data_IF_916285358719
#
_entry.id   IF_916285358719
#
_cell.length_a   1.000
_cell.length_b   1.000
_cell.length_c   1.000
_cell.angle_alpha   90.00
_cell.angle_beta   90.00
_cell.angle_gamma   90.00
#
_symmetry.space_group_name_H-M   'P 1'
#
loop_
_entity.id
_entity.type
_entity.pdbx_description
1 polymer ?
#
# COMPACT_ATOMS: atom_id res chain seq x y z
N UNK A 1 10.43 19.17 4.03
CA UNK A 1 9.88 18.19 4.90
C UNK A 1 10.24 16.87 4.24
N UNK A 2 10.83 15.99 5.18
CA UNK A 2 11.02 14.61 4.69
C UNK A 2 9.74 13.67 5.56
N UNK A 3 9.62 12.92 4.11
CA UNK A 3 8.23 12.16 4.43
C UNK A 3 8.25 10.48 4.68
N UNK A 4 7.85 10.62 6.15
CA UNK A 4 7.90 9.34 6.63
C UNK A 4 7.21 8.05 6.10
N UNK A 5 7.22 7.33 5.31
CA UNK A 5 6.58 5.93 4.84
C UNK A 5 5.79 5.15 6.08
N UNK A 6 6.55 4.98 6.97
CA UNK A 6 6.57 3.76 7.87
C UNK A 6 5.52 4.86 8.73
N UNK A 7 5.63 5.73 9.01
CA UNK A 7 4.43 6.98 9.59
C UNK A 7 2.99 6.75 9.08
N UNK A 8 3.39 7.48 7.24
CA UNK A 8 1.96 7.22 6.51
C UNK A 8 1.53 5.48 6.95
N UNK A 9 1.77 4.86 6.78
CA UNK A 9 1.56 3.05 6.58
C UNK A 9 0.91 3.14 7.98
N UNK A 10 1.27 3.75 8.82
CA UNK A 10 0.61 3.35 10.18
C UNK A 10 -0.58 4.27 10.23
N UNK A 11 -0.56 5.42 9.71
CA UNK A 11 -1.98 6.31 9.93
C UNK A 11 -2.78 5.98 8.86
N UNK A 12 -2.92 5.04 7.59
CA UNK A 12 -3.33 4.65 6.85
C UNK A 12 -3.98 3.42 7.56
N UNK A 13 -3.41 2.91 8.30
CA UNK A 13 -4.02 1.72 9.20
C UNK A 13 -4.70 1.83 10.27
N UNK A 14 -4.53 3.13 10.73
CA UNK A 14 -5.64 3.58 12.04
C UNK A 14 -6.75 4.31 10.99
N UNK A 15 -6.99 5.03 10.05
CA UNK A 15 -8.06 5.71 9.41
C UNK A 15 -8.74 4.59 9.13
N UNK A 16 -8.27 3.56 8.14
CA UNK A 16 -9.35 2.22 7.97
C UNK A 16 -9.79 1.24 8.96
N UNK A 17 -8.92 1.29 10.16
CA UNK A 17 -9.70 0.61 11.28
C UNK A 17 -10.89 1.74 12.07
N UNK A 18 -10.26 2.63 11.96
CA UNK A 18 -10.86 3.56 13.05
C UNK A 18 -12.77 4.04 11.95
N UNK A 19 -12.42 4.15 10.27
CA UNK A 19 -13.62 4.26 10.02
C UNK A 19 -14.55 3.15 9.68
N UNK A 20 -14.17 1.50 9.64
CA UNK A 20 -14.68 0.71 9.74
C UNK A 20 -15.29 0.24 10.93
N UNK A 21 -14.84 0.91 12.09
CA UNK A 21 -15.78 0.51 13.53
C UNK A 21 -15.72 -0.46 13.54
N UNK A 22 -17.19 -1.06 14.17
CA UNK A 22 -17.40 -2.40 14.07
C UNK A 22 -18.40 -3.31 13.14
N UNK A 23 -18.03 -2.66 12.12
CA UNK A 23 -19.02 -3.22 10.90
C UNK A 23 -17.96 -3.84 9.77
N UNK A 24 -17.82 -5.02 9.71
CA UNK A 24 -17.00 -5.58 8.79
C UNK A 24 -17.66 -5.53 7.23
N UNK A 25 -17.72 -4.25 6.84
CA UNK A 25 -18.21 -3.60 5.63
C UNK A 25 -16.73 -3.94 4.65
N UNK A 26 -17.16 -4.82 3.23
CA UNK A 26 -15.91 -5.09 2.33
C UNK A 26 -15.63 -4.26 2.05
N UNK A 27 -16.62 -2.78 1.96
CA UNK A 27 -16.19 -1.44 0.94
C UNK A 27 -15.57 -0.39 1.76
N UNK A 28 -15.42 0.10 2.23
CA UNK A 28 -14.46 1.14 3.22
C UNK A 28 -13.21 1.39 2.86
N UNK A 29 -12.99 1.23 1.24
CA UNK A 29 -11.70 2.68 0.80
C UNK A 29 -11.79 3.88 0.56
N UNK A 30 -12.86 4.18 0.20
CA UNK A 30 -12.82 5.57 -0.37
C UNK A 30 -13.01 6.39 1.15
N UNK A 31 -13.71 6.38 2.21
CA UNK A 31 -13.90 7.39 3.39
C UNK A 31 -12.25 7.68 4.01
N UNK A 32 -11.50 6.17 3.89
CA UNK A 32 -10.25 5.90 4.72
C UNK A 32 -8.97 6.82 3.62
N UNK A 33 -9.62 6.60 2.06
CA UNK A 33 -8.44 7.27 1.45
C UNK A 33 -9.11 9.01 1.14
N UNK A 34 -10.13 9.53 1.29
CA UNK A 34 -9.99 10.59 1.37
C UNK A 34 -9.78 11.15 2.40
N UNK A 35 -10.11 11.00 3.76
CA UNK A 35 -9.41 11.17 4.86
C UNK A 35 -8.01 11.61 4.87
N UNK A 36 -7.19 10.27 4.44
CA UNK A 36 -5.92 10.36 4.31
C UNK A 36 -4.89 11.52 3.25
N UNK A 37 -5.66 11.58 2.48
CA UNK A 37 -5.64 12.43 1.29
C UNK A 37 -5.85 14.14 1.84
N UNK A 38 -7.14 14.24 2.17
CA UNK A 38 -7.20 15.38 3.58
C UNK A 38 -6.21 15.73 3.78
N UNK A 39 -5.78 14.98 4.73
CA UNK A 39 -4.88 15.36 5.64
C UNK A 39 -3.40 15.61 5.22
N UNK A 40 -2.99 14.80 4.15
CA UNK A 40 -1.64 15.45 3.74
C UNK A 40 -2.35 16.78 2.60
N UNK A 41 -3.19 17.14 2.33
CA UNK A 41 -3.17 18.74 1.89
C UNK A 41 -2.76 19.73 2.54
N UNK A 42 -3.72 19.18 3.80
CA UNK A 42 -3.42 20.37 4.51
C UNK A 42 -2.16 20.58 4.79
N UNK A 43 -1.47 20.12 5.01
CA UNK A 43 0.15 20.09 5.02
C UNK A 43 0.56 21.14 4.33
N UNK A 44 -0.08 21.33 3.44
CA UNK A 44 0.89 22.28 2.61
C UNK A 44 0.44 23.59 2.68
N UNK A 45 -0.27 24.19 4.15
CA UNK A 45 -0.82 25.43 4.48
C UNK A 45 0.40 25.84 4.78
N UNK A 46 0.88 25.62 5.60
CA UNK A 46 2.69 25.69 6.20
C UNK A 46 3.34 26.50 5.54
N UNK A 47 4.14 25.45 4.38
CA UNK A 47 4.60 25.57 3.46
C UNK A 47 4.21 26.87 2.34
N UNK A 48 3.08 26.86 2.18
CA UNK A 48 2.60 27.92 0.95
C UNK A 48 2.27 29.18 1.64
N UNK A 49 1.78 29.66 2.71
CA UNK A 49 2.05 30.71 3.52
C UNK A 49 3.79 31.31 3.99
N UNK A 50 3.93 30.08 4.08
CA UNK A 50 6.04 30.41 4.42
C UNK A 50 6.57 31.26 3.05
N UNK A 51 6.12 30.67 1.87
CA UNK A 51 6.37 31.28 0.46
C UNK A 51 6.37 32.61 0.30
N UNK A 52 5.01 33.16 0.77
CA UNK A 52 4.02 34.33 0.70
C UNK A 52 4.68 35.19 1.18
N UNK A 53 5.39 35.11 2.51
CA UNK A 53 6.05 35.84 3.63
C UNK A 53 7.32 35.87 2.98
N UNK A 54 8.17 35.10 2.94
CA UNK A 54 9.60 34.95 1.63
C UNK A 54 9.61 36.01 0.44
N UNK A 55 8.40 36.05 -0.05
CA UNK A 55 8.27 37.03 -1.35
C UNK A 55 8.27 38.68 -0.94
N UNK A 56 6.86 38.50 0.10
CA UNK A 56 6.79 39.87 0.82
C UNK A 56 8.61 40.19 1.80
N UNK A 57 9.02 39.79 2.26
CA UNK A 57 10.34 39.98 2.67
C UNK A 57 11.34 40.85 1.61
N UNK A 58 11.68 40.07 0.06
CA UNK A 58 12.04 40.41 -0.81
C UNK A 58 11.53 41.76 -1.58
N UNK A 59 10.08 41.36 -1.53
CA UNK A 59 9.74 42.85 -2.00
C UNK A 59 9.83 44.30 -0.89
N UNK A 60 9.86 44.10 -0.02
CA UNK A 60 10.12 45.37 1.16
C UNK A 60 12.02 45.44 0.94
N UNK A 61 12.44 44.42 0.71
CA UNK A 61 14.14 44.60 0.19
C UNK A 61 14.54 45.15 -0.94
N UNK A 62 13.71 44.90 -1.79
CA UNK A 62 13.50 45.69 -2.90
C UNK A 62 13.39 47.43 -2.80
N UNK A 63 12.20 47.35 -2.17
CA UNK A 63 11.57 48.92 -2.33
C UNK A 63 12.80 49.94 -1.69
N UNK A 64 13.53 49.10 -0.15
CA UNK A 64 14.58 50.00 0.27
C UNK A 64 15.29 49.89 -0.46
N UNK A 65 15.80 49.12 -1.36
CA UNK A 65 17.17 49.36 -2.20
C UNK A 65 16.74 50.62 -3.37
N UNK A 66 15.49 50.55 -3.80
CA UNK A 66 14.90 51.37 -4.47
C UNK A 66 15.12 53.24 -4.10
N UNK A 67 14.97 52.78 -3.05
CA UNK A 67 14.19 54.18 -2.13
C UNK A 67 15.51 55.09 -1.72
N UNK A 68 16.61 54.08 -1.74
CA UNK A 68 18.23 54.83 -1.47
C UNK A 68 18.40 56.16 -2.69
N UNK A 69 17.83 55.67 -4.13
CA UNK A 69 17.95 56.79 -5.08
C UNK A 69 17.65 58.04 -4.71
N UNK A 70 16.40 58.05 -3.54
CA UNK A 70 15.52 59.22 -2.92
C UNK A 70 16.25 60.02 -2.12
N UNK A 71 17.38 59.75 -1.49
CA UNK A 71 18.33 59.77 -0.81
C UNK A 71 18.53 61.59 -0.14
N UNK A 72 18.25 62.56 -1.62
CA UNK A 72 18.50 63.53 -1.35
C UNK A 72 17.07 64.21 -1.19
N UNK A 73 16.12 63.38 -1.10
CA UNK A 73 15.16 64.27 -0.47
C UNK A 73 14.36 63.20 0.03
N UNK A 74 14.81 63.85 1.89
CA UNK A 74 14.27 62.69 2.97
C UNK A 74 12.83 62.32 3.23
N UNK A 75 12.04 63.66 3.05
CA UNK A 75 10.92 63.81 3.17
C UNK A 75 10.04 62.50 2.40
N UNK A 76 10.93 62.87 1.03
CA UNK A 76 10.26 61.83 0.25
C UNK A 76 10.34 60.43 -0.22
N UNK A 77 11.59 59.89 0.68
CA UNK A 77 12.26 58.86 0.83
C UNK A 77 10.82 58.18 2.16
N UNK A 78 10.62 58.60 2.73
CA UNK A 78 10.19 58.55 4.25
C UNK A 78 8.72 58.23 3.58
N UNK A 79 7.89 58.91 3.06
CA UNK A 79 6.49 59.18 2.77
C UNK A 79 6.83 57.95 1.77
N UNK A 80 7.13 57.15 0.37
CA UNK A 80 7.35 56.48 -0.64
C UNK A 80 7.89 55.29 0.86
N UNK A 81 8.84 55.01 1.34
CA UNK A 81 8.78 54.23 2.00
C UNK A 81 7.23 53.17 2.83
N UNK A 82 7.10 54.27 3.38
CA UNK A 82 5.71 54.01 4.48
C UNK A 82 4.37 53.89 3.63
N UNK A 83 4.37 54.64 2.21
CA UNK A 83 2.95 53.95 1.67
C UNK A 83 3.34 53.23 0.88
N UNK A 84 4.64 52.55 0.53
CA UNK A 84 4.29 51.13 -0.16
C UNK A 84 4.70 50.12 0.34
N UNK A 85 5.37 50.48 2.19
CA UNK A 85 5.16 49.20 3.20
C UNK A 85 3.77 48.51 3.37
N UNK A 86 3.00 50.13 3.82
CA UNK A 86 1.35 49.68 3.91
C UNK A 86 0.74 49.03 3.04
N UNK A 87 0.70 48.91 1.19
CA UNK A 87 0.39 48.78 0.73
C UNK A 87 0.56 47.45 0.44
N UNK A 88 2.16 46.73 0.43
CA UNK A 88 2.50 45.30 0.65
C UNK A 88 1.89 44.82 1.82
N UNK A 89 1.90 45.31 2.69
CA UNK A 89 1.42 44.72 4.10
C UNK A 89 -0.55 43.96 3.77
N UNK A 90 -0.67 45.41 3.30
CA UNK A 90 -2.14 44.89 3.40
C UNK A 90 -2.59 43.64 2.14
N UNK A 91 -1.82 43.76 0.64
CA UNK A 91 -1.69 42.75 -0.52
C UNK A 91 -1.41 41.61 0.72
N UNK A 92 -0.38 41.54 1.74
CA UNK A 92 0.12 40.21 2.08
C UNK A 92 -1.19 39.49 2.83
N UNK A 93 -2.04 40.12 3.65
CA UNK A 93 -3.00 39.62 4.15
C UNK A 93 -4.09 38.91 2.77
N UNK A 94 -4.34 39.73 1.92
CA UNK A 94 -5.58 39.29 0.83
C UNK A 94 -4.68 38.30 0.13
N UNK A 95 -3.44 37.98 -0.12
CA UNK A 95 -2.61 37.22 -0.75
C UNK A 95 -2.80 35.67 0.51
N UNK A 96 -2.67 35.59 1.75
CA UNK A 96 -2.75 34.56 2.31
C UNK A 96 -4.06 34.13 2.52
N UNK A 97 -4.96 35.04 2.24
CA UNK A 97 -6.62 34.64 2.45
C UNK A 97 -6.74 33.59 1.28
N UNK A 98 -6.45 34.22 0.33
CA UNK A 98 -6.84 33.53 -1.27
C UNK A 98 -5.77 32.41 -1.34
N UNK A 99 -4.51 32.26 -0.73
CA UNK A 99 -3.95 31.03 -0.63
C UNK A 99 -4.73 29.88 0.04
N UNK A 100 -4.98 30.27 0.96
CA UNK A 100 -6.38 29.43 2.41
C UNK A 100 -6.99 28.94 1.33
N UNK A 101 -7.72 29.78 0.86
CA UNK A 101 -8.67 29.75 0.37
C UNK A 101 -8.70 28.39 -0.69
N UNK A 102 -7.05 28.96 -2.05
CA UNK A 102 -7.17 27.65 -2.83
C UNK A 102 -6.96 26.29 -2.06
N UNK A 103 -6.30 25.80 -1.03
CA UNK A 103 -6.25 25.05 -0.44
C UNK A 103 -7.36 24.05 0.03
N UNK A 104 -8.49 25.14 0.66
CA UNK A 104 -9.74 24.55 1.08
C UNK A 104 -10.67 24.04 0.07
N UNK A 105 -10.67 24.68 -1.21
CA UNK A 105 -10.70 23.98 -2.51
C UNK A 105 -10.51 23.14 -2.49
N UNK A 106 -9.14 22.37 -2.47
CA UNK A 106 -8.57 20.90 -2.89
C UNK A 106 -8.98 20.54 -1.43
N UNK A 107 -9.29 20.55 -0.56
CA UNK A 107 -9.88 19.80 0.61
C UNK A 107 -11.04 19.65 0.34
N UNK A 108 -11.81 20.51 -0.21
CA UNK A 108 -13.13 20.43 0.08
C UNK A 108 -13.94 19.15 -1.14
N UNK A 109 -13.12 19.01 -2.16
CA UNK A 109 -13.32 17.78 -3.58
C UNK A 109 -11.74 17.16 -4.28
N UNK A 110 -12.52 15.92 -3.68
CA UNK A 110 -11.08 14.77 -4.70
C UNK A 110 -11.63 14.46 -5.68
N UNK A 111 -10.57 15.30 -7.07
CA UNK A 111 -11.01 14.04 -8.16
C UNK A 111 -10.57 13.12 -8.66
N UNK A 112 -11.09 11.99 -8.34
CA UNK A 112 -10.64 10.23 -8.68
C UNK A 112 -10.99 10.66 -10.65
N UNK A 113 -11.35 10.98 -11.11
CA UNK A 113 -12.16 11.07 -12.38
C UNK A 113 -10.94 11.83 -13.10
N UNK A 114 -9.20 12.23 -12.63
CA UNK A 114 -8.60 13.04 -13.17
C UNK A 114 -7.53 12.24 -13.91
N UNK A 115 -6.65 12.61 -14.80
CA UNK A 115 -6.02 11.45 -15.53
C UNK A 115 -5.02 10.73 -15.38
N UNK A 116 -4.45 11.92 -14.93
CA UNK A 116 -3.34 10.92 -13.89
C UNK A 116 -3.38 10.45 -12.32
N UNK A 117 -4.68 10.19 -12.01
CA UNK A 117 -5.57 9.35 -11.27
C UNK A 117 -5.26 7.77 -11.32
N UNK A 118 -4.53 7.36 -11.16
CA UNK A 118 -4.01 5.71 -11.38
C UNK A 118 -5.10 5.27 -10.43
N UNK A 119 -6.36 4.68 -10.59
CA UNK A 119 -7.08 4.50 -9.60
C UNK A 119 -6.85 2.76 -9.36
N UNK A 120 -7.63 2.01 -8.37
CA UNK A 120 -7.79 1.04 -7.90
C UNK A 120 -7.53 -0.13 -9.22
N UNK A 121 -8.19 -0.14 -9.92
CA UNK A 121 -7.93 -0.91 -11.21
C UNK A 121 -6.62 -1.30 -12.10
N UNK A 122 -6.11 0.15 -12.19
CA UNK A 122 -4.67 0.41 -13.23
C UNK A 122 -3.66 -0.20 -11.97
N UNK A 123 -3.67 0.82 -10.92
CA UNK A 123 -2.83 -0.04 -9.80
C UNK A 123 -2.23 -0.67 -9.29
N UNK A 124 -2.93 -1.81 -9.40
CA UNK A 124 -2.63 -3.83 -9.54
C UNK A 124 -2.16 -4.12 -10.61
N UNK A 125 -2.54 -3.58 -11.95
CA UNK A 125 -1.88 -3.48 -13.38
C UNK A 125 0.06 -3.65 -13.18
N UNK A 126 -0.05 -2.70 -12.52
CA UNK A 126 0.94 -2.02 -12.30
C UNK A 126 2.17 -2.51 -11.42
N UNK A 127 1.37 -2.94 -10.29
CA UNK A 127 2.39 -3.73 -9.10
C UNK A 127 2.53 -4.89 -9.75
N UNK A 128 1.77 -6.06 -10.40
CA UNK A 128 1.86 -6.92 -10.87
C UNK A 128 3.11 -7.01 -12.52
N UNK A 129 3.26 -5.58 -13.11
CA UNK A 129 4.27 -5.42 -14.11
C UNK A 129 5.64 -5.07 -13.27
N UNK A 130 5.90 -4.50 -12.18
CA UNK A 130 6.99 -4.46 -11.73
C UNK A 130 7.89 -5.90 -10.79
N UNK A 131 6.39 -6.50 -10.67
CA UNK A 131 6.81 -8.21 -10.42
C UNK A 131 6.94 -8.84 -11.72
N UNK A 132 6.61 -9.18 -12.88
CA UNK A 132 7.12 -9.79 -14.30
C UNK A 132 8.69 -9.75 -13.97
N UNK A 133 9.13 -10.25 -13.38
CA UNK A 133 10.66 -11.04 -13.31
C UNK A 133 9.87 -12.22 -11.98
N UNK A 134 9.59 -13.54 -12.45
CA UNK A 134 9.24 -14.42 -11.43
C UNK A 134 7.93 -14.67 -11.31
N UNK A 135 7.40 -15.32 -11.97
CA UNK A 135 5.69 -15.48 -10.82
C UNK A 135 6.60 -16.78 -10.08
N UNK A 136 6.58 -16.60 -9.00
CA UNK A 136 6.64 -17.52 -8.05
C UNK A 136 5.76 -18.91 -7.65
N UNK A 137 4.93 -18.73 -8.32
CA UNK A 137 3.97 -20.17 -8.60
C UNK A 137 4.20 -21.21 -9.70
N UNK A 138 4.72 -22.13 -8.25
CA UNK A 138 5.53 -23.05 -8.93
C UNK A 138 6.76 -23.98 -9.31
N UNK A 139 7.87 -22.64 -8.65
CA UNK A 139 8.88 -22.67 -9.01
C UNK A 139 9.61 -23.74 -7.74
N UNK A 140 10.06 -24.61 -7.91
CA UNK A 140 10.80 -25.70 -6.85
C UNK A 140 11.92 -25.02 -6.59
N UNK A 141 11.66 -25.17 -5.10
CA UNK A 141 12.72 -24.57 -4.15
C UNK A 141 14.15 -25.44 -4.08
N UNK A 142 13.16 -26.65 -3.77
CA UNK A 142 14.22 -27.87 -3.88
C UNK A 142 13.95 -29.32 -4.09
N UNK A 143 14.62 -30.62 -4.45
CA UNK A 143 14.06 -31.68 -4.31
C UNK A 143 15.17 -32.27 -3.82
N UNK A 144 14.83 -33.77 -3.28
CA UNK A 144 15.45 -34.48 -2.53
C UNK A 144 14.93 -35.73 -1.65
N UNK A 145 15.82 -37.25 -1.29
CA UNK A 145 14.63 -37.92 -0.96
C UNK A 145 14.96 -38.02 0.37
N UNK A 146 14.00 -37.73 0.83
CA UNK A 146 13.44 -37.88 2.74
C UNK A 146 12.72 -39.04 3.12
N UNK A 147 13.31 -39.62 4.32
CA UNK A 147 12.63 -40.75 4.71
C UNK A 147 11.59 -40.44 5.65
N UNK A 148 10.08 -40.90 5.68
CA UNK A 148 9.22 -40.94 6.33
C UNK A 148 9.17 -41.84 7.55
N UNK A 149 9.67 -41.19 8.66
CA UNK A 149 9.19 -42.72 9.56
C UNK A 149 8.17 -42.24 10.39
N UNK A 150 7.04 -43.57 10.16
CA UNK A 150 5.84 -43.47 11.48
C UNK A 150 4.86 -43.05 10.54
N UNK A 151 4.60 -43.49 9.27
CA UNK A 151 3.14 -43.61 8.54
C UNK A 151 2.50 -45.28 8.75
N UNK A 152 1.54 -45.31 9.79
CA UNK A 152 1.14 -46.34 9.65
C UNK A 152 1.70 -47.27 11.18
N UNK A 153 1.15 -47.53 12.03
CA UNK A 153 0.98 -48.72 13.27
C UNK A 153 1.41 -49.78 12.59
N UNK A 154 0.64 -50.59 11.10
CA UNK A 154 1.11 -51.94 11.52
C UNK A 154 1.43 -52.32 10.26
N UNK A 155 2.42 -51.73 9.91
CA UNK A 155 4.00 -52.80 9.15
C UNK A 155 4.93 -52.05 9.23
N UNK A 156 6.10 -51.65 9.92
CA UNK A 156 7.11 -50.88 10.17
C UNK A 156 7.77 -51.08 8.89
N UNK A 157 8.25 -50.10 8.38
CA UNK A 157 9.77 -49.66 7.51
C UNK A 157 9.92 -48.34 7.37
N UNK A 158 10.48 -47.65 7.89
CA UNK A 158 11.20 -46.24 7.65
C UNK A 158 11.11 -46.40 5.89
N UNK A 159 10.34 -45.13 5.32
CA UNK A 159 10.20 -45.47 3.51
C UNK A 159 10.72 -44.19 3.14
N UNK A 160 11.92 -43.93 2.37
CA UNK A 160 12.13 -42.62 1.44
C UNK A 160 11.38 -42.69 0.68
N UNK A 161 10.92 -41.24 0.10
CA UNK A 161 9.98 -40.67 -0.52
C UNK A 161 10.89 -39.71 -1.41
N UNK A 162 10.81 -39.09 -2.62
CA UNK A 162 11.56 -38.23 -3.47
C UNK A 162 10.28 -36.54 -3.45
N UNK A 163 11.20 -35.91 -2.52
CA UNK A 163 10.43 -34.82 -2.38
C UNK A 163 10.76 -34.10 -2.93
N UNK A 164 9.73 -32.76 -3.23
CA UNK A 164 9.83 -31.79 -4.31
C UNK A 164 8.82 -30.16 -3.56
N UNK A 165 9.73 -30.02 -2.56
CA UNK A 165 9.49 -28.18 -2.32
C UNK A 165 8.99 -27.10 -3.21
N UNK A 166 8.06 -26.59 -3.01
CA UNK A 166 7.89 -25.18 -3.83
C UNK A 166 7.75 -23.92 -3.07
N UNK A 167 7.01 -22.78 -3.29
CA UNK A 167 6.53 -21.79 -2.41
C UNK A 167 5.57 -22.12 -1.68
N UNK A 168 4.17 -23.04 -2.18
CA UNK A 168 2.88 -23.33 -1.85
C UNK A 168 2.85 -24.37 -1.78
N UNK A 169 3.40 -24.92 -1.68
CA UNK A 169 3.35 -26.60 -1.56
C UNK A 169 4.55 -27.81 -1.29
N UNK A 170 4.67 -28.34 -0.40
CA UNK A 170 5.41 -29.93 -0.15
C UNK A 170 4.84 -31.17 -1.07
N UNK A 171 5.28 -31.55 -1.50
CA UNK A 171 4.76 -32.94 -2.22
C UNK A 171 5.46 -34.26 -2.11
N UNK A 172 5.34 -35.38 -2.08
CA UNK A 172 5.83 -36.33 -2.28
C UNK A 172 5.75 -37.89 -2.72
N UNK A 173 6.98 -37.80 -3.60
CA UNK A 173 6.54 -39.30 -4.51
C UNK A 173 7.14 -40.89 -4.09
N UNK A 174 6.80 -41.32 -4.86
CA UNK A 174 6.85 -43.21 -4.16
C UNK A 174 8.48 -43.51 -5.14
N UNK A 175 8.58 -42.55 -6.33
CA UNK A 175 9.80 -43.40 -7.64
C UNK A 175 9.94 -42.02 -8.13
N UNK A 176 11.13 -41.98 -8.44
CA UNK A 176 11.76 -40.49 -9.15
C UNK A 176 11.34 -40.53 -10.34
N UNK A 177 10.85 -41.58 -11.37
CA UNK A 177 11.16 -40.97 -12.51
C UNK A 177 9.50 -40.62 -13.00
N UNK A 178 9.41 -39.49 -13.89
CA UNK A 178 8.75 -38.54 -14.41
C UNK A 178 8.24 -37.81 -13.57
N UNK A 179 8.16 -36.46 -13.06
CA UNK A 179 7.79 -35.35 -12.65
C UNK A 179 7.80 -34.39 -14.07
N UNK A 180 7.20 -34.89 -15.35
CA UNK A 180 6.89 -33.80 -16.15
C UNK A 180 6.24 -32.40 -15.70
N UNK A 181 6.46 -31.14 -15.88
CA UNK A 181 6.16 -30.08 -15.72
C UNK A 181 5.17 -29.46 -15.95
N UNK A 182 3.78 -30.46 -16.74
CA UNK A 182 2.86 -30.59 -17.09
C UNK A 182 1.93 -31.12 -15.92
N UNK A 183 2.31 -32.08 -15.14
CA UNK A 183 1.67 -32.72 -14.13
C UNK A 183 1.25 -32.06 -13.11
N UNK A 184 1.84 -30.80 -12.57
CA UNK A 184 1.73 -30.09 -11.72
C UNK A 184 0.45 -29.67 -12.14
N UNK A 185 -0.30 -29.86 -12.94
CA UNK A 185 -1.66 -28.97 -12.83
C UNK A 185 -2.97 -29.75 -13.26
N UNK A 186 -2.77 -30.99 -12.49
CA UNK A 186 -3.78 -32.15 -12.70
C UNK A 186 -4.30 -32.53 -11.69
N UNK A 187 -3.29 -32.63 -10.61
CA UNK A 187 -3.46 -33.28 -9.69
C UNK A 187 -4.57 -32.71 -8.63
N UNK A 188 -5.87 -32.82 -8.56
CA UNK A 188 -6.10 -32.11 -7.10
C UNK A 188 -5.74 -32.52 -5.85
N UNK A 189 -5.10 -31.90 -4.99
CA UNK A 189 -4.66 -32.59 -3.38
C UNK A 189 -5.73 -33.27 -2.83
N UNK A 190 -5.08 -33.98 -2.42
CA UNK A 190 -5.70 -34.82 -1.28
C UNK A 190 -5.32 -34.50 -0.42
N UNK A 191 -6.22 -33.66 0.32
CA UNK A 191 -5.52 -33.00 1.49
C UNK A 191 -5.65 -33.56 3.00
N UNK A 192 -4.59 -34.01 2.91
CA UNK A 192 -4.19 -34.47 4.87
C UNK A 192 -4.12 -34.17 5.74
N UNK A 193 -5.57 -34.03 6.48
CA UNK A 193 -6.02 -33.71 7.91
C UNK A 193 -5.08 -34.37 8.98
N UNK A 194 -3.54 -33.83 9.23
CA UNK A 194 -2.69 -34.41 9.80
C UNK A 194 -1.88 -33.48 10.88
N UNK A 195 -2.12 -33.70 11.99
CA UNK A 195 -1.46 -32.83 13.29
C UNK A 195 -0.06 -33.05 13.29
N UNK A 196 0.66 -32.57 13.18
CA UNK A 196 2.33 -32.41 13.32
C UNK A 196 1.68 -32.11 14.89
N UNK A 197 2.57 -32.89 15.78
CA UNK A 197 2.77 -32.95 17.01
C UNK A 197 4.70 -32.44 17.26
N UNK A 198 4.76 -31.72 17.69
CA UNK A 198 6.15 -30.96 17.68
C UNK A 198 7.10 -31.43 19.05
N UNK A 199 7.45 -32.64 19.69
CA UNK A 199 7.96 -32.53 20.88
C UNK A 199 9.16 -31.93 21.19
N UNK A 200 9.76 -30.61 21.54
CA UNK A 200 10.77 -30.60 22.16
C UNK A 200 11.94 -30.30 21.22
N UNK A 201 13.05 -28.93 21.15
CA UNK A 201 12.50 -27.83 21.97
C UNK A 201 13.19 -26.33 21.28
N UNK A 202 12.84 -25.21 21.63
CA UNK A 202 13.10 -24.00 21.36
C UNK A 202 12.54 -23.46 20.43
N UNK A 203 11.41 -21.82 21.32
CA UNK A 203 11.35 -20.70 20.23
C UNK A 203 9.99 -20.82 19.21
N UNK A 204 9.11 -20.54 19.89
CA UNK A 204 7.97 -19.21 19.03
C UNK A 204 7.90 -19.38 18.19
N UNK A 205 6.73 -19.74 18.00
CA UNK A 205 4.91 -18.68 17.55
C UNK A 205 3.84 -19.51 17.32
N UNK A 206 2.86 -19.24 18.12
CA UNK A 206 1.47 -19.85 17.84
C UNK A 206 0.36 -19.14 16.82
N UNK A 207 0.68 -20.00 16.01
CA UNK A 207 -0.37 -19.79 14.58
C UNK A 207 -1.52 -20.31 14.93
N UNK A 208 -2.93 -20.46 15.40
CA UNK A 208 -3.72 -20.80 15.37
C UNK A 208 -4.53 -19.92 14.32
N UNK A 209 -4.95 -20.74 13.17
CA UNK A 209 -5.96 -20.52 12.27
C UNK A 209 -7.01 -21.38 12.54
N UNK A 210 -8.19 -21.34 13.27
CA UNK A 210 -9.72 -22.22 12.78
C UNK A 210 -10.30 -21.21 11.92
N UNK A 211 -11.51 -22.17 11.46
CA UNK A 211 -12.58 -21.74 10.66
C UNK A 211 -12.51 -21.64 9.18
N UNK A 212 -13.95 -22.02 8.57
CA UNK A 212 -14.69 -22.89 8.47
C UNK A 212 -15.65 -23.07 6.90
N UNK A 213 -16.08 -23.98 7.14
CA UNK A 213 -17.56 -24.06 5.79
C UNK A 213 -17.35 -24.48 4.69
N UNK A 214 -17.65 -25.35 3.70
CA UNK A 214 -18.92 -26.06 4.10
C UNK A 214 -19.38 -26.26 2.20
N UNK A 215 -20.25 -27.56 2.12
CA UNK A 215 -21.07 -28.06 0.95
C UNK A 215 -20.33 -28.81 -0.19
N UNK A 216 -20.62 -30.10 0.43
CA UNK A 216 -21.05 -31.05 -0.79
C UNK A 216 -22.33 -31.36 -0.97
N UNK A 217 -23.55 -31.21 -1.29
CA UNK A 217 -24.59 -32.57 -2.12
C UNK A 217 -24.14 -32.42 -3.72
N UNK A 218 -25.03 -33.59 -4.29
CA UNK A 218 -24.25 -33.96 -5.20
C UNK A 218 -25.02 -33.63 -6.77
N UNK A 219 -24.60 -33.66 -8.06
CA UNK A 219 -25.08 -34.30 -9.30
C UNK A 219 -24.59 -32.88 -10.33
N UNK A 220 -24.12 -34.12 -11.11
CA UNK A 220 -23.83 -33.89 -12.93
C UNK A 220 -23.89 -34.90 -13.93
N UNK A 221 -24.19 -35.94 -13.71
CA UNK A 221 -24.71 -36.47 -15.58
C UNK A 221 -23.59 -35.70 -16.29
N UNK A 222 -23.27 -36.99 -17.13
CA UNK A 222 -24.24 -37.74 -17.82
C UNK A 222 -23.98 -36.94 -19.56
N UNK A 223 -23.21 -37.62 -20.91
CA UNK A 223 -23.15 -37.38 -21.99
C UNK A 223 -22.70 -39.17 -22.50
N UNK A 224 -22.96 -39.85 -22.85
CA UNK A 224 -24.08 -39.99 -24.07
C UNK A 224 -22.87 -39.80 -25.43
N UNK A 225 -22.90 -41.16 -26.10
CA UNK A 225 -21.75 -40.96 -27.28
C UNK A 225 -22.88 -42.13 -28.39
N UNK A 226 -22.95 -41.23 -29.45
CA UNK A 226 -23.39 -41.47 -30.32
C UNK A 226 -23.35 -40.27 -31.46
N UNK A 227 -23.10 -41.11 -33.03
CA UNK A 227 -22.85 -42.46 -33.29
C UNK A 227 -22.11 -43.29 -33.60
#
# INVERSE_FOLDING_TARGET
>A
MEFNEKELRREISYAIKNIHGIRTGLFTPDMAFEAIVKKQIVKLKGPSLKSVDLVMQELINTVKKCTKKLANFPRLCEETERIVANHIREREGKTKDQVLLLIDIQVSYINTNHEDFIGFANAQQRSSQVHKKTTIGNQVIRKGWLTISNIGIMKGGSKGYWFVLTAESLSWYKDDERIYEDDLQVSQPYQFLGVATRSSEDFGVLLLLECSFRALLPGCVGSEMRP
#
